data_IF_600514860316
#
_entry.id   IF_600514860316
#
_cell.length_a   1.000
_cell.length_b   1.000
_cell.length_c   1.000
_cell.angle_alpha   90.00
_cell.angle_beta   90.00
_cell.angle_gamma   90.00
#
_symmetry.space_group_name_H-M   'P 1'
#
loop_
_entity.id
_entity.type
_entity.pdbx_description
1 polymer ?
#
# COMPACT_ATOMS: atom_id res chain seq x y z
N UNK A 1 -23.71 -15.59 8.64
CA UNK A 1 -24.00 -14.56 9.12
C UNK A 1 -25.32 -13.98 9.09
N UNK A 2 -25.79 -13.78 10.79
CA UNK A 2 -26.86 -12.82 10.26
C UNK A 2 -27.21 -11.35 10.48
N UNK A 3 -29.32 -11.02 10.01
CA UNK A 3 -29.13 -9.49 10.44
C UNK A 3 -28.56 -8.76 11.93
N UNK A 4 -29.08 -9.63 12.58
CA UNK A 4 -29.08 -9.08 14.13
C UNK A 4 -27.40 -9.09 14.52
N UNK A 5 -26.34 -9.62 14.20
CA UNK A 5 -25.09 -9.45 14.14
C UNK A 5 -24.81 -8.23 13.26
N UNK A 6 -24.72 -7.96 12.51
CA UNK A 6 -24.82 -6.74 11.39
C UNK A 6 -25.67 -5.55 12.12
N UNK A 7 -26.54 -5.66 12.59
CA UNK A 7 -27.04 -4.54 13.29
C UNK A 7 -26.42 -4.11 14.62
N UNK A 8 -26.12 -5.16 15.31
CA UNK A 8 -25.19 -4.95 16.37
C UNK A 8 -23.90 -4.55 16.34
N UNK A 9 -22.83 -5.01 15.43
CA UNK A 9 -21.58 -4.55 14.66
C UNK A 9 -21.97 -2.76 14.35
N UNK A 10 -22.83 -3.07 13.57
CA UNK A 10 -23.53 -1.15 13.01
C UNK A 10 -23.76 0.23 14.21
N UNK A 11 -24.21 -0.40 14.92
CA UNK A 11 -24.71 0.55 16.29
C UNK A 11 -23.49 0.69 17.36
N UNK A 12 -22.78 -0.49 17.32
CA UNK A 12 -20.99 -0.21 18.11
C UNK A 12 -20.28 0.27 17.46
N UNK A 13 -20.51 0.42 16.15
CA UNK A 13 -19.00 1.21 15.47
C UNK A 13 -18.14 0.36 15.01
N UNK A 14 -18.34 -0.86 14.84
CA UNK A 14 -17.74 -2.01 15.02
C UNK A 14 -17.07 -2.38 13.16
N UNK A 15 -16.26 -2.17 12.35
CA UNK A 15 -15.70 -2.81 11.43
C UNK A 15 -15.86 -4.13 10.98
N UNK A 16 -16.99 -4.46 10.63
CA UNK A 16 -16.92 -5.97 9.46
C UNK A 16 -15.67 -6.22 8.40
N UNK A 17 -15.06 -7.29 8.70
CA UNK A 17 -14.18 -6.99 7.16
C UNK A 17 -14.04 -9.03 6.85
N UNK A 18 -15.18 -9.04 5.84
CA UNK A 18 -14.65 -10.54 5.14
C UNK A 18 -13.22 -10.66 4.30
N UNK A 19 -12.64 -11.58 5.09
CA UNK A 19 -11.37 -11.90 4.43
C UNK A 19 -10.99 -13.30 4.00
N UNK A 20 -10.29 -13.36 3.01
CA UNK A 20 -10.38 -15.08 2.55
C UNK A 20 -8.91 -15.47 3.97
N UNK A 21 -9.02 -17.12 3.02
CA UNK A 21 -8.18 -17.79 4.30
C UNK A 21 -6.88 -17.38 4.76
N UNK A 22 -6.15 -16.83 6.15
CA UNK A 22 -5.68 -16.30 6.30
C UNK A 22 -4.94 -15.12 5.98
N UNK A 23 -6.64 -14.38 5.44
CA UNK A 23 -6.42 -13.20 5.57
C UNK A 23 -5.55 -12.19 4.17
N UNK A 24 -4.73 -13.51 3.28
CA UNK A 24 -4.57 -12.72 2.02
C UNK A 24 -5.68 -12.22 0.91
N UNK A 25 -6.67 -12.33 0.99
CA UNK A 25 -7.60 -11.25 0.13
C UNK A 25 -8.63 -10.61 1.47
N UNK A 26 -8.86 -9.30 0.86
CA UNK A 26 -10.07 -9.13 1.45
C UNK A 26 -11.10 -8.72 0.27
N UNK A 27 -12.25 -8.97 0.53
CA UNK A 27 -13.35 -9.11 -0.36
C UNK A 27 -14.10 -7.64 0.56
N UNK A 28 -14.30 -7.08 1.51
CA UNK A 28 -15.24 -6.35 2.39
C UNK A 28 -14.97 -4.71 1.90
N UNK A 29 -15.70 -3.91 1.25
CA UNK A 29 -15.90 -2.66 1.14
C UNK A 29 -15.46 -2.12 2.43
N UNK A 30 -14.48 -0.77 2.16
CA UNK A 30 -13.85 0.09 3.78
C UNK A 30 -16.13 0.34 4.13
N UNK A 31 -15.31 0.35 5.55
CA UNK A 31 -16.94 0.87 6.41
C UNK A 31 -17.19 2.18 6.17
N UNK A 32 -18.60 2.56 5.09
CA UNK A 32 -18.83 3.89 5.60
C UNK A 32 -19.95 3.59 6.52
N UNK A 33 -19.42 4.06 7.50
CA UNK A 33 -20.13 5.00 8.96
C UNK A 33 -19.88 6.15 8.65
N UNK A 34 -20.89 6.95 9.37
CA UNK A 34 -20.68 8.20 8.93
C UNK A 34 -20.35 9.13 10.03
N UNK A 35 -19.56 8.75 11.01
CA UNK A 35 -19.27 9.33 12.33
C UNK A 35 -18.16 10.33 11.89
N UNK A 36 -17.08 9.84 11.67
CA UNK A 36 -15.98 10.31 11.69
C UNK A 36 -15.25 10.50 10.16
N UNK A 37 -15.02 11.82 9.55
CA UNK A 37 -14.18 12.13 8.08
C UNK A 37 -13.25 12.89 8.25
N UNK A 38 -12.60 13.51 9.22
CA UNK A 38 -11.60 14.00 9.61
C UNK A 38 -10.10 13.35 9.26
N UNK A 39 -9.93 12.36 9.18
CA UNK A 39 -9.07 10.97 8.62
C UNK A 39 -9.07 11.39 6.95
N UNK A 40 -9.94 11.04 6.23
CA UNK A 40 -9.80 11.06 5.00
C UNK A 40 -10.15 12.85 4.72
N UNK A 41 -10.99 13.55 4.97
CA UNK A 41 -10.21 14.85 4.66
C UNK A 41 -9.01 15.81 4.87
N UNK A 42 -8.27 14.87 5.81
CA UNK A 42 -6.85 15.33 6.09
C UNK A 42 -6.07 14.07 4.54
N UNK A 43 -6.56 12.99 4.66
CA UNK A 43 -6.05 12.46 3.10
C UNK A 43 -6.57 13.29 1.84
N UNK A 44 -7.33 14.14 1.52
CA UNK A 44 -7.80 14.62 0.66
C UNK A 44 -7.34 15.94 0.31
N UNK A 45 -6.47 16.72 1.58
CA UNK A 45 -6.08 17.68 1.65
C UNK A 45 -4.36 18.04 1.24
N UNK A 46 -4.16 16.81 1.97
CA UNK A 46 -2.56 16.21 1.48
C UNK A 46 -2.14 15.98 0.30
N UNK A 47 -3.39 15.61 -0.64
CA UNK A 47 -3.73 14.88 -2.23
C UNK A 47 -4.02 16.14 -2.85
N UNK A 48 -4.69 16.59 -2.56
CA UNK A 48 -4.95 18.18 -3.28
C UNK A 48 -4.04 19.20 -3.59
N UNK A 49 -3.09 19.05 -3.20
CA UNK A 49 -1.71 20.16 -3.42
C UNK A 49 -0.75 19.32 -3.99
N UNK A 50 -0.25 19.88 -4.80
CA UNK A 50 0.99 19.00 -5.59
C UNK A 50 2.65 19.09 -4.31
N UNK A 51 2.28 20.19 -4.27
CA UNK A 51 3.54 20.54 -2.78
C UNK A 51 3.81 19.36 -1.71
N UNK A 52 2.09 19.01 -0.87
CA UNK A 52 2.19 17.94 0.17
C UNK A 52 2.34 16.45 -0.60
N UNK A 53 1.50 16.48 -1.92
CA UNK A 53 1.89 15.27 -2.47
C UNK A 53 3.17 14.95 -3.10
N UNK A 54 4.33 15.82 -2.63
CA UNK A 54 5.62 15.39 -2.94
C UNK A 54 6.46 14.71 -1.53
N UNK A 55 5.63 15.90 -0.52
CA UNK A 55 6.32 15.75 0.70
C UNK A 55 6.10 14.50 1.38
N UNK A 56 4.58 13.90 1.05
CA UNK A 56 4.40 12.62 1.37
C UNK A 56 5.07 11.50 0.68
N UNK A 57 5.09 11.88 -0.53
CA UNK A 57 6.03 11.01 -1.06
C UNK A 57 7.68 10.56 -0.75
N UNK A 58 8.04 11.70 -0.76
CA UNK A 58 9.53 11.35 0.32
C UNK A 58 9.32 11.15 1.32
N UNK A 59 8.47 11.24 2.23
CA UNK A 59 8.48 10.54 3.78
C UNK A 59 7.89 9.03 3.27
N UNK A 60 7.25 8.15 2.50
CA UNK A 60 7.33 7.15 2.02
C UNK A 60 8.64 7.06 1.98
N UNK A 61 9.52 7.36 0.86
CA UNK A 61 10.74 7.12 0.40
C UNK A 61 11.66 6.67 2.37
N UNK A 62 11.54 7.80 2.20
CA UNK A 62 12.28 7.50 3.62
C UNK A 62 12.16 6.52 4.68
N UNK A 63 10.73 6.41 4.82
CA UNK A 63 10.29 5.01 5.84
C UNK A 63 11.03 3.54 4.81
N UNK A 64 11.32 4.07 3.83
CA UNK A 64 11.43 2.26 2.90
C UNK A 64 13.00 2.08 2.97
N UNK A 65 13.51 3.12 2.61
CA UNK A 65 14.59 3.24 2.84
C UNK A 65 15.71 3.23 3.88
N UNK A 66 15.24 3.84 4.70
CA UNK A 66 15.77 3.99 6.12
C UNK A 66 16.58 5.53 5.90
N UNK A 67 16.88 6.02 4.86
CA UNK A 67 17.30 7.58 4.93
C UNK A 67 16.64 8.89 4.18
N UNK A 68 16.79 9.99 4.60
CA UNK A 68 16.23 11.21 4.42
C UNK A 68 17.32 11.69 2.71
N UNK A 69 16.53 11.20 1.51
CA UNK A 69 17.27 11.72 0.30
C UNK A 69 16.85 13.08 0.15
N UNK A 70 18.26 13.96 0.17
CA UNK A 70 18.02 15.19 -0.49
C UNK A 70 17.34 15.72 -2.28
N UNK A 71 16.94 14.70 -3.04
CA UNK A 71 16.60 14.88 -4.33
C UNK A 71 15.31 15.26 -4.03
N UNK A 72 14.74 16.37 -4.68
CA UNK A 72 13.16 16.83 -4.73
C UNK A 72 12.38 15.97 -6.26
N UNK A 73 13.03 15.77 -6.98
CA UNK A 73 12.31 14.85 -8.30
C UNK A 73 12.27 13.52 -7.50
N UNK A 74 10.60 12.94 -8.22
CA UNK A 74 10.17 11.52 -7.89
C UNK A 74 10.72 10.73 -8.87
N UNK A 75 11.08 10.79 -9.90
CA UNK A 75 12.05 9.90 -10.99
C UNK A 75 13.25 9.50 -10.59
N UNK A 76 13.51 10.28 -9.84
CA UNK A 76 15.47 10.32 -9.46
C UNK A 76 14.99 9.06 -8.28
N UNK A 77 13.91 9.46 -7.40
CA UNK A 77 13.93 8.58 -5.99
C UNK A 77 13.06 7.13 -6.68
N UNK A 78 12.21 7.15 -7.76
CA UNK A 78 11.94 6.03 -8.52
C UNK A 78 13.39 5.39 -8.70
N UNK A 79 13.91 5.57 -9.34
CA UNK A 79 15.14 5.29 -10.10
C UNK A 79 16.26 4.58 -9.07
N UNK A 80 16.31 5.56 -8.54
CA UNK A 80 16.89 5.00 -6.65
C UNK A 80 16.62 3.28 -6.23
N UNK A 81 14.93 3.51 -6.29
CA UNK A 81 14.63 2.80 -5.41
C UNK A 81 14.18 1.26 -6.50
N UNK A 82 14.64 1.38 -7.92
CA UNK A 82 14.52 0.42 -8.83
C UNK A 82 15.41 -0.08 -8.54
N UNK A 83 16.66 0.16 -8.69
CA UNK A 83 18.05 -0.11 -8.74
C UNK A 83 18.62 -0.92 -7.61
N UNK A 84 18.10 -0.62 -5.79
CA UNK A 84 17.87 -0.92 -4.89
C UNK A 84 17.34 -2.24 -4.86
N UNK A 85 15.89 -2.55 -5.70
CA UNK A 85 15.01 -3.22 -5.35
C UNK A 85 15.91 -4.72 -6.35
N UNK A 86 16.51 -4.40 -7.73
CA UNK A 86 17.09 -4.94 -8.34
C UNK A 86 18.22 -5.97 -7.40
N UNK A 87 18.97 -4.97 -6.98
CA UNK A 87 19.95 -5.66 -6.28
C UNK A 87 19.96 -6.70 -5.19
N UNK A 88 18.96 -6.15 -4.65
CA UNK A 88 18.18 -7.36 -3.67
C UNK A 88 17.52 -8.54 -4.09
N UNK A 89 17.02 -8.66 -5.65
CA UNK A 89 16.58 -9.58 -6.18
C UNK A 89 17.65 -10.83 -6.59
N UNK A 90 18.96 -10.48 -6.72
CA UNK A 90 19.95 -10.91 -7.23
C UNK A 90 20.58 -11.34 -6.05
N UNK A 91 20.90 -10.23 -4.86
CA UNK A 91 21.33 -11.22 -3.86
C UNK A 91 20.73 -12.21 -3.38
N UNK A 92 19.23 -12.55 -3.13
CA UNK A 92 18.29 -13.40 -2.83
C UNK A 92 18.53 -14.56 -3.93
N UNK A 93 18.64 -13.87 -5.23
CA UNK A 93 18.97 -15.27 -5.55
C UNK A 93 20.48 -16.05 -5.76
N UNK A 94 20.99 -15.21 -5.56
CA UNK A 94 22.53 -15.50 -5.53
C UNK A 94 22.48 -16.97 -3.81
N UNK A 95 22.40 -15.96 -3.29
CA UNK A 95 22.15 -16.37 -1.67
C UNK A 95 21.20 -17.97 -1.73
N UNK A 96 20.15 -17.95 -2.21
CA UNK A 96 19.07 -19.57 -2.80
C UNK A 96 19.58 -20.49 -4.11
N UNK A 97 20.65 -19.91 -4.82
CA UNK A 97 21.31 -20.29 -5.93
C UNK A 97 20.02 -20.88 -7.25
N UNK A 98 19.23 -19.46 -7.09
CA UNK A 98 18.33 -19.83 -8.09
C UNK A 98 18.59 -18.52 -9.43
N UNK A 99 18.25 -18.99 -10.57
CA UNK A 99 18.79 -18.18 -11.58
C UNK A 99 17.43 -17.32 -12.38
N UNK A 100 17.88 -16.42 -11.44
CA UNK A 100 16.93 -15.15 -11.97
C UNK A 100 17.41 -14.06 -13.11
N UNK A 101 16.18 -14.26 -14.14
CA UNK A 101 16.67 -13.57 -15.39
C UNK A 101 15.57 -11.93 -14.89
N UNK A 102 14.83 -11.64 -14.10
CA UNK A 102 14.58 -10.64 -13.95
C UNK A 102 12.73 -10.73 -13.91
N UNK A 103 12.27 -9.90 -13.01
CA UNK A 103 10.82 -10.06 -12.90
C UNK A 103 9.77 -9.70 -14.32
N UNK A 104 9.64 -10.73 -14.70
CA UNK A 104 8.64 -10.79 -15.70
C UNK A 104 6.95 -10.54 -15.34
N UNK A 105 5.98 -10.86 -16.08
CA UNK A 105 4.71 -11.45 -15.21
C UNK A 105 3.80 -10.88 -17.04
N UNK A 106 3.66 -11.93 -17.12
CA UNK A 106 2.10 -12.15 -18.31
C UNK A 106 1.06 -12.12 -17.80
N UNK A 107 -0.34 -10.76 -18.12
CA UNK A 107 -1.55 -10.88 -17.88
C UNK A 107 -2.22 -11.99 -18.35
N UNK A 108 -2.03 -12.18 -19.70
CA UNK A 108 -2.88 -13.06 -20.35
C UNK A 108 -2.53 -14.59 -20.00
N UNK A 109 -1.38 -14.64 -19.53
CA UNK A 109 -1.24 -15.83 -18.97
C UNK A 109 -0.57 -16.19 -17.87
N UNK A 110 -0.80 -16.08 -16.75
CA UNK A 110 -0.20 -15.99 -15.59
C UNK A 110 0.74 -17.01 -15.20
N UNK A 111 0.59 -18.48 -15.61
CA UNK A 111 0.86 -19.47 -15.39
C UNK A 111 1.99 -20.02 -16.16
N UNK A 112 2.12 -19.13 -17.12
CA UNK A 112 3.44 -19.82 -18.14
C UNK A 112 4.53 -18.69 -17.73
N UNK A 113 4.72 -18.59 -16.43
CA UNK A 113 5.92 -17.62 -15.67
C UNK A 113 6.16 -18.61 -14.75
N UNK A 114 8.05 -18.52 -14.83
CA UNK A 114 9.07 -18.95 -13.96
C UNK A 114 8.20 -19.06 -12.55
N UNK A 115 8.34 -20.47 -11.58
CA UNK A 115 7.78 -20.71 -10.82
C UNK A 115 8.36 -19.33 -9.12
N UNK A 116 9.31 -18.87 -9.66
CA UNK A 116 9.95 -18.17 -8.94
C UNK A 116 8.76 -16.73 -8.66
N UNK A 117 9.34 -16.38 -9.94
CA UNK A 117 8.17 -15.18 -9.76
C UNK A 117 6.29 -15.56 -10.03
N UNK A 118 5.64 -16.46 -9.76
CA UNK A 118 4.91 -16.93 -9.56
C UNK A 118 4.20 -16.99 -7.53
N UNK A 119 5.35 -17.50 -7.42
CA UNK A 119 5.43 -17.41 -5.59
C UNK A 119 6.26 -15.29 -5.22
N UNK A 120 6.81 -15.00 -5.85
CA UNK A 120 6.29 -13.83 -5.50
C UNK A 120 5.18 -12.78 -5.81
N UNK A 121 4.52 -13.40 -6.76
CA UNK A 121 2.93 -12.91 -6.96
C UNK A 121 1.85 -13.30 -5.90
N UNK A 122 2.18 -14.44 -5.66
CA UNK A 122 1.19 -14.80 -4.45
C UNK A 122 1.69 -14.19 -3.27
N UNK A 123 2.74 -14.34 -2.47
CA UNK A 123 3.11 -13.07 -1.81
C UNK A 123 3.06 -11.77 -1.57
N UNK A 124 3.43 -11.22 -2.59
CA UNK A 124 2.70 -9.71 -3.45
C UNK A 124 1.45 -9.74 -2.95
N UNK A 125 0.26 -10.77 -3.15
CA UNK A 125 -0.66 -10.40 -3.50
C UNK A 125 -1.27 -10.95 -1.55
N UNK A 126 -0.50 -11.53 -0.88
CA UNK A 126 -1.10 -11.60 0.46
C UNK A 126 -0.56 -10.42 1.07
N UNK A 127 0.78 -9.21 1.37
CA UNK A 127 1.29 -8.26 1.27
C UNK A 127 0.32 -7.13 1.19
N UNK A 128 -0.33 -7.23 -0.11
CA UNK A 128 -1.25 -6.60 -0.31
C UNK A 128 -2.71 -6.47 0.49
N UNK A 129 -3.26 -7.48 0.15
CA UNK A 129 -4.29 -8.19 1.51
C UNK A 129 -4.31 -7.58 2.77
N UNK A 130 -3.12 -7.91 3.47
CA UNK A 130 -2.81 -7.18 5.11
C UNK A 130 -3.02 -5.32 5.23
N UNK A 131 -2.34 -5.00 4.14
CA UNK A 131 -2.34 -3.99 4.10
C UNK A 131 -3.66 -2.71 4.01
N UNK A 132 -3.98 -3.73 2.65
CA UNK A 132 -5.46 -2.75 2.88
C UNK A 132 -6.41 -3.26 4.39
N UNK A 133 -6.48 -4.25 4.81
CA UNK A 133 -7.16 -4.72 6.09
C UNK A 133 -6.87 -3.38 7.10
N UNK A 134 -5.24 -3.26 7.28
CA UNK A 134 -4.97 -2.32 8.25
C UNK A 134 -5.11 -0.89 7.49
N UNK A 135 -5.15 -0.58 6.72
CA UNK A 135 -6.08 0.48 5.97
C UNK A 135 -7.45 0.63 6.24
N UNK A 136 -8.14 -0.26 6.25
CA UNK A 136 -9.32 -0.21 6.52
C UNK A 136 -9.98 -0.13 8.55
N UNK A 137 -9.02 -0.80 8.77
CA UNK A 137 -8.99 -0.80 10.63
C UNK A 137 -8.80 0.41 10.90
N UNK A 138 -7.90 1.73 10.14
CA UNK A 138 -7.44 2.71 10.24
C UNK A 138 -8.54 3.72 9.99
N UNK A 139 -9.32 3.59 9.42
CA UNK A 139 -10.73 4.37 8.92
C UNK A 139 -10.04 5.44 7.92
N UNK A 140 -8.90 4.92 6.90
CA UNK A 140 -8.13 5.90 5.88
C UNK A 140 -9.07 5.32 4.86
N UNK A 141 -9.34 6.48 3.81
CA UNK A 141 -10.56 6.24 2.75
C UNK A 141 -9.48 5.86 1.52
N UNK A 142 -9.70 3.91 1.15
CA UNK A 142 -9.29 3.81 0.40
C UNK A 142 -9.36 4.35 -1.50
N UNK A 143 -10.75 5.04 -1.49
CA UNK A 143 -10.85 5.84 -2.78
C UNK A 143 -10.22 6.76 -3.35
N UNK A 144 -9.82 7.71 -2.06
CA UNK A 144 -8.17 8.65 -1.89
C UNK A 144 -7.47 7.99 -2.30
N UNK A 145 -6.97 6.83 -3.25
CA UNK A 145 -6.27 6.93 -3.25
C UNK A 145 -5.60 7.27 -4.51
N UNK A 146 -4.19 7.68 -4.76
CA UNK A 146 -3.53 8.76 -5.18
C UNK A 146 -3.03 8.00 -6.65
N UNK A 147 -3.45 6.84 -6.80
CA UNK A 147 -3.02 5.78 -7.61
C UNK A 147 -4.06 6.39 -9.55
N UNK A 148 -4.94 6.75 -9.08
CA UNK A 148 -5.94 7.08 -10.38
C UNK A 148 -5.71 8.92 -10.82
N UNK A 149 -4.41 9.52 -10.07
CA UNK A 149 -3.76 11.01 -10.49
C UNK A 149 -2.90 10.70 -10.75
N UNK A 150 -1.85 9.62 -10.47
CA UNK A 150 -0.62 9.88 -10.50
C UNK A 150 -0.37 8.79 -11.54
N UNK A 151 0.22 9.32 -12.74
CA UNK A 151 0.20 8.22 -13.73
C UNK A 151 1.21 7.00 -14.36
N UNK A 152 1.55 6.37 -13.08
CA UNK A 152 2.43 5.86 -13.09
C UNK A 152 2.58 3.99 -12.65
N UNK A 153 2.49 2.92 -12.76
CA UNK A 153 2.12 1.64 -12.37
C UNK A 153 3.20 1.09 -11.42
N UNK A 154 4.26 1.69 -11.11
CA UNK A 154 5.54 1.36 -10.08
C UNK A 154 4.88 1.60 -8.96
N UNK A 155 4.94 3.18 -8.59
CA UNK A 155 4.27 3.41 -7.38
C UNK A 155 2.56 2.50 -6.45
N UNK A 156 2.49 2.30 -7.24
CA UNK A 156 1.04 1.28 -7.30
C UNK A 156 1.09 0.26 -5.96
N UNK A 157 2.51 -0.26 -5.63
CA UNK A 157 2.73 -1.14 -4.50
C UNK A 157 3.13 -0.54 -3.65
N UNK A 158 3.78 0.61 -3.59
CA UNK A 158 4.39 1.26 -2.41
C UNK A 158 3.68 1.61 -1.25
N UNK A 159 2.44 2.69 -2.24
CA UNK A 159 1.35 3.53 -1.63
C UNK A 159 0.67 2.40 -0.73
N UNK A 160 0.28 1.38 -1.42
CA UNK A 160 -0.95 0.41 -0.96
C UNK A 160 -0.22 0.17 0.45
N UNK A 161 0.88 -0.34 1.12
CA UNK A 161 1.74 -0.81 1.85
C UNK A 161 1.70 0.15 3.32
N UNK A 162 2.89 1.09 2.95
CA UNK A 162 3.18 1.79 3.94
C UNK A 162 2.51 2.81 4.10
N UNK A 163 0.99 3.47 3.73
CA UNK A 163 0.15 3.92 4.30
C UNK A 163 -0.44 3.52 5.36
N UNK A 164 -0.64 2.31 6.17
CA UNK A 164 -0.53 1.96 7.26
C UNK A 164 0.44 2.23 8.26
N UNK A 165 1.55 2.22 8.23
CA UNK A 165 2.48 2.85 9.29
C UNK A 165 2.90 3.82 9.45
N UNK A 166 1.73 4.77 9.12
CA UNK A 166 2.18 6.39 9.84
C UNK A 166 1.02 6.52 10.78
N UNK A 167 1.23 5.88 12.11
CA UNK A 167 0.75 6.57 13.58
C UNK A 167 1.10 7.70 13.99
N UNK A 168 2.46 8.48 13.59
CA UNK A 168 3.09 9.17 13.89
C UNK A 168 3.04 10.22 13.18
N UNK A 169 2.09 10.84 12.61
CA UNK A 169 2.06 12.61 12.30
C UNK A 169 2.54 13.60 13.33
N UNK A 170 2.88 13.82 13.63
CA UNK A 170 2.58 15.06 15.06
C UNK A 170 1.59 16.20 14.33
N UNK A 171 0.51 16.59 14.94
CA UNK A 171 -0.36 17.69 14.69
C UNK A 171 0.22 18.98 14.71
N UNK A 172 -0.25 19.59 13.68
CA UNK A 172 0.65 21.11 13.62
C UNK A 172 0.14 21.78 15.06
N UNK A 173 1.16 22.32 15.84
CA UNK A 173 0.71 23.26 16.98
C UNK A 173 -0.55 24.30 16.21
N UNK A 174 -1.41 24.20 17.14
CA UNK A 174 -1.98 25.52 16.95
C UNK A 174 -1.08 26.83 17.47
N UNK A 175 -0.84 27.52 17.10
CA UNK A 175 -0.81 28.94 17.40
C UNK A 175 -2.04 29.71 16.78
#
# INVERSE_FOLDING_TARGET
MTHDALRLLARHGTLLAAVGTDGVRSYTAPPLLPDRSDVARGQAELLGSPRRRISVARHMYALRLGEVLPHRDLDTLRGIEGARVKAIYKLRAQEFGIAWEGRRYDRFNPDATDLTNQAINHAATAVQAAAAIAVQRSRRCRSLDLSTRIPDRLSYWMWRTCFAMTSRCPSPSRQ
#
